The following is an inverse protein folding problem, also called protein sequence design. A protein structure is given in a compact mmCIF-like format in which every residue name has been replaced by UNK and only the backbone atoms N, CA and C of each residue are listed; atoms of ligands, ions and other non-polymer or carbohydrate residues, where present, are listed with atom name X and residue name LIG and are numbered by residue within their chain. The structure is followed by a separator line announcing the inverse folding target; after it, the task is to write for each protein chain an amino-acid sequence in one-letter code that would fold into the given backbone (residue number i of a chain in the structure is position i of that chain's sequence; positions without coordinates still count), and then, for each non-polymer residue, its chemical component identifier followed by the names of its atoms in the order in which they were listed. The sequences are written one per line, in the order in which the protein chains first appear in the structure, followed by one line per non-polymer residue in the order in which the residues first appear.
data_IF_349150805136
#
_entry.id   IF_349150805136
#
_cell.length_a   1.000
_cell.length_b   1.000
_cell.length_c   1.000
_cell.angle_alpha   90.00
_cell.angle_beta   90.00
_cell.angle_gamma   90.00
#
_symmetry.space_group_name_H-M   'P 1'
#
loop_
_entity.id
_entity.type
_entity.pdbx_description
1 polymer ?
#
# COMPACT_ATOMS: atom_id res chain seq x y z
N UNK A 1 6.94 1.41 22.71
CA UNK A 1 7.55 2.05 21.62
C UNK A 1 8.62 1.75 20.74
N UNK A 2 7.56 1.91 19.56
CA UNK A 2 7.66 1.40 18.39
C UNK A 2 6.87 1.81 16.70
N UNK A 3 6.78 2.94 16.36
CA UNK A 3 7.79 3.72 15.50
C UNK A 3 6.94 5.11 15.08
N UNK A 4 8.00 5.99 15.18
CA UNK A 4 7.51 7.41 14.99
C UNK A 4 6.61 7.20 13.34
N UNK A 5 5.45 7.95 13.08
CA UNK A 5 4.68 7.72 11.60
C UNK A 5 5.81 9.06 11.14
N UNK A 6 6.65 8.88 10.22
CA UNK A 6 7.26 10.06 9.32
C UNK A 6 5.84 10.57 8.45
N UNK A 7 5.75 11.95 9.03
CA UNK A 7 5.28 12.37 7.71
C UNK A 7 5.55 12.50 6.31
N UNK A 8 5.23 11.55 5.69
CA UNK A 8 5.82 11.65 3.98
C UNK A 8 5.69 9.99 3.45
N UNK A 9 5.52 9.17 3.94
CA UNK A 9 5.99 7.71 3.61
C UNK A 9 5.36 6.67 4.09
N UNK A 10 4.70 5.83 3.01
CA UNK A 10 3.99 4.46 3.77
C UNK A 10 5.11 3.10 4.70
N UNK A 11 4.12 3.02 5.38
CA UNK A 11 4.73 2.16 6.63
C UNK A 11 5.17 0.77 6.06
N UNK A 12 6.13 0.50 5.08
CA UNK A 12 6.21 -0.34 4.31
C UNK A 12 6.76 -1.79 5.79
N UNK A 13 7.37 -1.50 6.41
CA UNK A 13 7.66 -2.52 7.51
C UNK A 13 6.32 -2.94 8.36
N UNK A 14 5.65 -1.87 8.55
CA UNK A 14 4.08 -3.19 8.94
C UNK A 14 3.69 -3.69 7.65
N UNK A 15 3.30 -3.10 6.86
CA UNK A 15 2.85 -3.25 5.38
C UNK A 15 3.50 -5.05 5.22
N UNK A 16 4.81 -5.09 5.10
CA UNK A 16 5.57 -6.74 5.41
C UNK A 16 5.03 -7.32 6.13
N UNK A 17 5.09 -7.20 7.35
CA UNK A 17 4.46 -7.51 8.66
C UNK A 17 3.23 -8.29 9.14
N UNK A 18 1.96 -7.26 8.05
CA UNK A 18 1.14 -7.75 8.42
C UNK A 18 0.72 -8.73 6.84
N UNK A 19 1.50 -8.57 5.74
CA UNK A 19 1.38 -9.85 4.74
C UNK A 19 1.99 -11.01 4.67
N UNK A 20 3.81 -11.15 5.08
CA UNK A 20 4.20 -11.94 4.71
C UNK A 20 4.56 -12.44 5.98
N UNK A 21 4.34 -11.87 7.53
CA UNK A 21 4.56 -11.95 8.87
C UNK A 21 3.96 -13.03 8.91
N UNK A 22 4.00 -14.39 10.33
CA UNK A 22 3.33 -15.28 10.58
C UNK A 22 1.62 -15.21 10.79
N UNK A 23 1.01 -15.98 10.66
CA UNK A 23 -0.44 -16.29 10.85
C UNK A 23 -0.83 -16.15 12.31
N UNK A 24 0.46 -16.61 13.08
CA UNK A 24 0.29 -16.55 14.95
C UNK A 24 0.30 -15.50 15.32
N UNK A 25 1.02 -14.67 14.73
CA UNK A 25 1.52 -13.27 15.16
C UNK A 25 0.59 -11.89 14.40
N UNK A 26 -0.59 -12.38 13.60
CA UNK A 26 -1.82 -11.38 13.26
C UNK A 26 -1.17 -11.52 11.69
N UNK A 27 -0.26 -11.94 11.22
CA UNK A 27 0.11 -11.61 9.93
C UNK A 27 -0.95 -12.81 8.58
N UNK A 28 -1.10 -12.55 7.41
CA UNK A 28 -1.42 -13.48 6.67
C UNK A 28 -0.78 -14.39 6.40
N UNK A 29 0.68 -14.75 6.47
CA UNK A 29 0.98 -15.98 6.42
C UNK A 29 1.86 -16.01 4.44
N UNK A 30 1.53 -15.14 3.81
CA UNK A 30 2.06 -15.09 2.68
C UNK A 30 2.80 -15.42 2.41
N UNK A 31 3.66 -16.13 1.11
CA UNK A 31 5.00 -15.98 0.56
C UNK A 31 5.09 -15.19 0.12
N UNK A 32 6.09 -14.59 -0.27
CA UNK A 32 6.54 -13.17 -1.12
C UNK A 32 6.11 -13.21 -2.21
N UNK A 33 6.42 -14.42 -3.09
CA UNK A 33 5.50 -14.41 -4.61
C UNK A 33 3.94 -14.27 -4.31
N UNK A 34 2.90 -14.69 -3.43
CA UNK A 34 1.86 -14.97 -3.57
C UNK A 34 1.08 -12.68 -2.82
N UNK A 35 2.15 -12.54 -2.07
CA UNK A 35 2.24 -11.02 -1.52
C UNK A 35 2.43 -10.12 -3.10
N UNK A 36 3.51 -10.17 -3.79
CA UNK A 36 3.96 -9.48 -4.85
C UNK A 36 2.61 -9.25 -5.68
N UNK A 37 1.85 -10.80 -5.98
CA UNK A 37 1.54 -11.12 -6.75
C UNK A 37 -0.33 -10.52 -6.66
N UNK A 38 -0.25 -10.20 -5.39
CA UNK A 38 -1.88 -9.13 -5.10
C UNK A 38 -1.72 -7.86 -5.40
N UNK A 39 -3.18 -6.95 -5.75
CA UNK A 39 -3.42 -6.47 -6.28
C UNK A 39 -3.65 -5.08 -4.19
N UNK A 40 -3.28 -4.44 -4.54
CA UNK A 40 -3.09 -3.17 -3.34
C UNK A 40 -4.82 -3.41 -2.45
N UNK A 41 -5.56 -3.56 -3.49
CA UNK A 41 -7.54 -4.24 -2.96
C UNK A 41 -7.55 -5.50 -2.78
N UNK A 42 -6.68 -6.31 -2.98
CA UNK A 42 -7.22 -7.88 -2.73
C UNK A 42 -6.34 -7.71 -1.43
N UNK A 43 -5.71 -7.19 -1.11
CA UNK A 43 -4.40 -7.06 -0.16
C UNK A 43 -5.18 -6.43 1.27
N UNK A 44 -5.91 -4.93 0.80
CA UNK A 44 -6.60 -4.53 1.87
C UNK A 44 -8.01 -5.25 2.26
N UNK A 45 -8.37 -6.16 1.19
CA UNK A 45 -9.75 -7.19 1.66
C UNK A 45 -9.36 -8.03 2.48
N UNK A 46 -8.11 -8.72 2.48
CA UNK A 46 -7.91 -10.01 3.08
C UNK A 46 -7.48 -9.43 4.79
N UNK A 47 -7.04 -7.66 4.91
CA UNK A 47 -6.91 -7.37 6.22
C UNK A 47 -8.29 -6.66 6.18
N UNK A 48 -8.87 -7.15 6.23
CA UNK A 48 -10.14 -6.63 6.43
C UNK A 48 -10.00 -4.62 6.95
N UNK A 49 -9.20 -4.33 6.00
CA UNK A 49 -9.79 -2.66 5.62
C UNK A 49 -10.59 -3.14 4.47
N UNK A 50 -12.01 -1.97 4.85
CA UNK A 50 -12.58 -1.51 3.85
C UNK A 50 -11.78 -1.01 2.71
N UNK A 51 -12.11 -0.95 1.43
CA UNK A 51 -11.83 0.19 0.64
C UNK A 51 -12.37 1.79 0.59
N UNK A 52 -11.29 2.07 1.45
CA UNK A 52 -11.22 3.53 1.40
C UNK A 52 -12.12 4.30 1.02
N UNK A 53 -12.77 4.83 1.34
CA UNK A 53 -14.03 5.91 0.56
C UNK A 53 -13.34 7.01 -0.62
N UNK A 54 -12.02 7.02 -0.96
CA UNK A 54 -11.07 6.93 -1.77
C UNK A 54 -11.45 6.93 -3.19
N UNK A 55 -12.52 6.85 -3.86
CA UNK A 55 -13.11 6.46 -5.08
C UNK A 55 -12.06 6.07 -6.28
N UNK A 56 -12.49 5.43 -7.26
CA UNK A 56 -11.30 4.94 -7.87
C UNK A 56 -10.79 6.35 -9.03
N UNK A 57 -9.44 6.46 -9.21
CA UNK A 57 -9.26 6.94 -9.47
C UNK A 57 -9.66 7.38 -10.76
N UNK A 58 -10.22 8.78 -10.81
CA UNK A 58 -11.05 9.32 -12.23
C UNK A 58 -9.53 9.56 -13.22
N UNK A 59 -9.88 9.58 -14.57
CA UNK A 59 -9.39 10.16 -15.43
C UNK A 59 -8.75 11.49 -15.01
N UNK A 60 -9.85 12.79 -14.51
CA UNK A 60 -9.65 13.84 -14.54
C UNK A 60 -8.04 13.68 -13.69
N UNK A 61 -8.56 13.17 -12.49
CA UNK A 61 -7.41 13.19 -11.07
C UNK A 61 -6.04 12.77 -11.36
N UNK A 62 -5.89 11.72 -12.79
CA UNK A 62 -4.72 11.17 -12.95
C UNK A 62 -4.12 12.26 -13.70
N UNK A 63 -4.70 13.45 -14.78
CA UNK A 63 -4.78 14.61 -15.64
C UNK A 63 -3.81 15.37 -14.69
N UNK A 64 -4.52 15.37 -13.31
CA UNK A 64 -3.79 16.51 -12.54
C UNK A 64 -2.80 16.27 -12.25
N UNK A 65 -2.37 14.64 -11.66
CA UNK A 65 -1.13 14.16 -10.97
C UNK A 65 -0.33 14.43 -12.01
N UNK A 66 -0.33 14.13 -13.00
CA UNK A 66 0.72 14.00 -14.08
C UNK A 66 1.05 15.67 -14.55
N UNK A 67 0.15 16.74 -14.43
CA UNK A 67 0.29 18.12 -14.58
C UNK A 67 1.03 18.82 -13.10
N UNK A 68 1.13 18.00 -11.97
CA UNK A 68 1.88 18.15 -10.93
C UNK A 68 2.70 17.90 -10.62
N UNK A 69 3.21 16.74 -10.80
CA UNK A 69 4.30 15.92 -10.93
C UNK A 69 4.92 15.70 -11.95
N UNK A 70 5.54 16.20 -12.85
CA UNK A 70 5.95 15.85 -14.57
C UNK A 70 7.52 15.07 -14.03
N UNK A 71 6.96 14.01 -15.12
CA UNK A 71 8.29 13.41 -14.95
C UNK A 71 9.41 13.63 -15.56
N UNK A 72 10.27 15.11 -15.09
CA UNK A 72 11.40 15.78 -15.00
C UNK A 72 12.42 14.54 -14.44
N UNK A 73 13.34 14.60 -15.30
CA UNK A 73 15.15 13.76 -14.78
C UNK A 73 15.18 14.31 -13.12
N UNK A 74 15.32 13.03 -12.40
CA UNK A 74 15.67 12.98 -11.16
C UNK A 74 17.33 13.02 -11.91
N UNK A 75 17.82 14.33 -11.78
CA UNK A 75 19.47 14.41 -11.37
C UNK A 75 19.94 14.21 -9.94
#
# INVERSE_FOLDING_TARGET
MSGAQAPGGMDWPGLIRVGIGPARLGGLGLTPAQFWALTPAELALMLGIAPGTGGAMTRARLAELVARYPDGQAR
#
